data_IF_901230201464
#
_entry.id   IF_901230201464
#
_cell.length_a   1.000
_cell.length_b   1.000
_cell.length_c   1.000
_cell.angle_alpha   90.00
_cell.angle_beta   90.00
_cell.angle_gamma   90.00
#
_symmetry.space_group_name_H-M   'P 1'
#
loop_
_entity.id
_entity.type
_entity.pdbx_description
1 polymer ?
#
# COMPACT_ATOMS: atom_id res chain seq x y z
N UNK A 1 -26.98 -56.39 0.68
CA UNK A 1 -27.85 -54.75 0.71
C UNK A 1 -26.39 -54.24 1.05
N UNK A 2 -25.83 -52.65 0.23
CA UNK A 2 -24.64 -52.51 0.77
C UNK A 2 -24.79 -51.10 1.19
N UNK A 3 -24.67 -50.81 2.83
CA UNK A 3 -24.78 -49.39 3.03
C UNK A 3 -23.96 -48.67 2.80
N UNK A 4 -24.84 -47.19 2.73
CA UNK A 4 -24.31 -46.34 2.55
C UNK A 4 -23.14 -45.36 3.63
N UNK A 5 -22.58 -45.24 3.17
CA UNK A 5 -21.27 -44.38 4.42
C UNK A 5 -21.64 -42.95 4.17
N UNK A 6 -22.16 -42.03 5.12
CA UNK A 6 -22.62 -40.75 4.69
C UNK A 6 -21.55 -40.09 5.54
N UNK A 7 -20.84 -39.70 4.32
CA UNK A 7 -19.26 -38.39 4.81
C UNK A 7 -19.84 -37.37 4.96
N UNK A 8 -19.31 -37.01 6.63
CA UNK A 8 -19.76 -36.01 7.42
C UNK A 8 -18.63 -35.32 6.89
N UNK A 9 -18.89 -33.88 6.58
CA UNK A 9 -17.96 -32.44 6.13
C UNK A 9 -17.83 -32.26 7.17
N UNK A 10 -16.72 -31.75 7.77
CA UNK A 10 -16.86 -31.05 8.95
C UNK A 10 -17.03 -29.29 8.30
N UNK A 11 -17.65 -28.68 9.10
CA UNK A 11 -18.42 -27.08 9.01
C UNK A 11 -16.57 -26.84 9.51
N UNK A 12 -16.33 -25.65 9.10
CA UNK A 12 -14.95 -24.72 9.44
C UNK A 12 -16.12 -23.75 10.11
N UNK A 13 -16.57 -23.90 11.25
CA UNK A 13 -16.80 -22.69 12.52
C UNK A 13 -15.98 -21.59 12.49
N UNK A 14 -16.64 -20.69 11.73
CA UNK A 14 -16.08 -19.24 12.09
C UNK A 14 -16.85 -18.58 13.34
N UNK A 15 -15.90 -18.41 14.57
CA UNK A 15 -16.40 -17.94 15.52
C UNK A 15 -16.42 -16.46 15.32
N UNK A 16 -17.46 -15.56 14.93
CA UNK A 16 -17.97 -14.33 14.88
C UNK A 16 -17.92 -13.72 16.19
N UNK A 17 -17.10 -13.07 17.07
CA UNK A 17 -17.33 -12.27 17.93
C UNK A 17 -17.96 -11.18 17.32
N UNK A 18 -19.32 -10.91 17.75
CA UNK A 18 -20.19 -9.37 17.28
C UNK A 18 -19.17 -8.35 18.30
N UNK A 19 -18.46 -7.33 18.26
CA UNK A 19 -18.58 -6.05 18.59
C UNK A 19 -19.61 -5.53 18.17
N UNK A 20 -20.58 -4.54 18.56
CA UNK A 20 -21.44 -3.73 17.88
C UNK A 20 -20.90 -2.44 18.23
N UNK A 21 -21.01 -1.31 16.98
CA UNK A 21 -20.75 -0.10 16.56
C UNK A 21 -19.75 0.26 15.81
N UNK A 22 -19.73 -0.31 14.74
CA UNK A 22 -17.97 0.75 14.10
C UNK A 22 -16.85 0.09 14.77
N UNK A 23 -16.27 -1.22 15.40
CA UNK A 23 -15.84 -1.59 15.53
C UNK A 23 -15.03 -2.01 14.69
N UNK A 24 -13.09 -1.96 14.58
CA UNK A 24 -12.22 -2.85 14.22
C UNK A 24 -12.44 -4.17 14.01
N UNK A 25 -12.41 -4.54 12.82
CA UNK A 25 -12.51 -6.05 13.08
C UNK A 25 -10.71 -7.07 12.85
N UNK A 26 -10.50 -7.80 13.74
CA UNK A 26 -8.92 -8.59 13.65
C UNK A 26 -9.14 -9.83 12.61
N UNK A 27 -8.45 -9.68 11.27
CA UNK A 27 -7.94 -10.68 10.66
C UNK A 27 -7.05 -11.34 10.52
N UNK A 28 -6.97 -12.80 10.43
CA UNK A 28 -5.67 -13.38 9.76
C UNK A 28 -5.66 -13.30 8.04
N UNK A 29 -4.83 -13.09 7.52
CA UNK A 29 -4.65 -13.36 5.87
C UNK A 29 -3.42 -14.27 5.76
N UNK A 30 -4.05 -15.10 5.13
CA UNK A 30 -3.12 -16.40 4.40
C UNK A 30 -2.25 -15.79 3.07
N UNK A 31 -1.44 -15.53 3.31
CA UNK A 31 -0.09 -15.01 1.91
C UNK A 31 0.94 -15.96 1.78
N UNK A 32 1.21 -15.81 0.11
CA UNK A 32 2.37 -16.84 -0.36
C UNK A 32 3.48 -16.22 -1.25
N UNK A 33 4.11 -15.15 -0.30
CA UNK A 33 4.99 -14.46 -1.11
C UNK A 33 6.00 -15.17 -2.02
N UNK A 34 6.90 -15.97 -1.04
CA UNK A 34 7.93 -16.66 -2.16
C UNK A 34 7.83 -18.13 -1.76
N UNK A 35 6.62 -18.56 -1.99
CA UNK A 35 6.35 -20.29 -1.69
C UNK A 35 6.16 -20.96 -0.34
N UNK A 36 6.59 -20.03 0.07
CA UNK A 36 6.07 -20.63 2.08
C UNK A 36 4.82 -19.60 2.08
N UNK A 37 3.92 -20.24 3.06
CA UNK A 37 2.91 -19.53 3.65
C UNK A 37 3.11 -18.82 4.69
N UNK A 38 2.55 -17.47 4.96
CA UNK A 38 2.82 -16.75 6.21
C UNK A 38 1.47 -16.18 6.50
N UNK A 39 0.95 -16.22 7.82
CA UNK A 39 0.03 -15.69 8.39
C UNK A 39 0.18 -13.58 8.49
N UNK A 40 -0.61 -13.08 7.87
CA UNK A 40 -0.91 -11.84 8.34
C UNK A 40 -1.90 -11.25 9.23
N UNK A 41 -2.06 -10.48 9.76
CA UNK A 41 -2.51 -9.52 10.82
C UNK A 41 -3.25 -8.67 10.22
N UNK A 42 -4.61 -8.72 9.76
CA UNK A 42 -4.90 -7.18 9.26
C UNK A 42 -5.90 -6.73 10.02
N UNK A 43 -6.27 -5.43 10.42
CA UNK A 43 -7.19 -4.56 11.01
C UNK A 43 -8.44 -4.62 9.55
N UNK A 44 -9.62 -4.68 9.97
CA UNK A 44 -10.70 -4.72 8.79
C UNK A 44 -11.82 -3.29 9.81
N UNK A 45 -11.87 -2.62 9.14
CA UNK A 45 -13.06 -1.56 9.17
C UNK A 45 -14.14 -1.62 8.15
N UNK A 46 -15.36 -1.53 8.73
CA UNK A 46 -16.42 -1.38 8.25
C UNK A 46 -17.34 -0.49 8.19
N UNK A 47 -18.31 0.60 7.40
CA UNK A 47 -19.09 1.72 7.48
C UNK A 47 -20.51 1.07 8.04
N UNK A 48 -21.41 1.37 8.61
CA UNK A 48 -22.44 1.34 8.37
C UNK A 48 -23.00 0.98 7.59
N UNK A 49 -24.35 -0.05 7.19
CA UNK A 49 -25.13 -0.95 6.26
C UNK A 49 -24.55 -1.74 5.82
N UNK A 50 -25.34 -2.15 4.93
CA UNK A 50 -25.53 -3.39 4.67
C UNK A 50 -24.31 -3.69 3.26
N UNK A 51 -24.19 -2.85 2.14
CA UNK A 51 -23.60 -2.81 1.23
C UNK A 51 -24.01 -3.12 0.37
N UNK A 52 -23.38 -3.89 -0.86
CA UNK A 52 -22.18 -3.88 -1.56
C UNK A 52 -21.10 -2.21 -1.40
N UNK A 53 -19.95 -2.57 -0.69
CA UNK A 53 -19.28 -1.05 -0.47
C UNK A 53 -18.20 -1.60 -1.42
N UNK A 54 -17.61 -0.17 -1.83
CA UNK A 54 -16.17 -0.37 -2.35
C UNK A 54 -15.47 -0.01 -1.05
N UNK A 55 -13.92 -0.93 -1.43
CA UNK A 55 -12.86 -1.07 -0.46
C UNK A 55 -11.81 -0.54 -0.84
N UNK A 56 -10.75 -0.21 0.16
CA UNK A 56 -9.79 0.59 -0.09
C UNK A 56 -8.40 -0.88 1.10
N UNK A 57 -7.45 -1.02 0.20
CA UNK A 57 -6.94 -1.69 1.06
C UNK A 57 -5.27 -0.67 1.19
N UNK A 58 -5.16 -0.36 2.30
CA UNK A 58 -3.86 0.55 2.95
C UNK A 58 -2.58 -0.19 3.22
N UNK A 59 -1.64 0.29 2.67
CA UNK A 59 -0.40 -0.33 3.47
C UNK A 59 0.50 0.91 3.84
N UNK A 60 0.66 0.10 5.47
CA UNK A 60 1.70 0.77 6.06
C UNK A 60 2.88 1.17 5.50
N UNK A 61 3.59 2.93 6.16
CA UNK A 61 4.80 2.90 5.92
C UNK A 61 5.74 2.48 6.45
N UNK A 62 6.81 3.14 7.00
CA UNK A 62 8.18 2.26 7.36
C UNK A 62 7.81 1.78 8.46
N UNK A 63 7.28 2.58 9.37
CA UNK A 63 6.83 2.78 10.87
C UNK A 63 6.18 1.77 11.25
N UNK A 64 5.76 0.81 10.44
CA UNK A 64 4.65 -0.02 10.92
C UNK A 64 2.82 0.12 11.90
N UNK A 65 3.18 -1.55 12.33
CA UNK A 65 1.77 -0.58 12.61
C UNK A 65 1.57 -1.01 14.45
N UNK A 66 3.16 -1.10 15.07
CA UNK A 66 3.31 -1.05 16.41
C UNK A 66 3.04 -0.25 17.13
N UNK A 67 4.00 -0.13 18.31
CA UNK A 67 3.64 0.98 18.92
C UNK A 67 4.47 2.00 18.81
N UNK A 68 5.24 2.26 17.74
CA UNK A 68 6.41 3.41 17.02
C UNK A 68 5.70 3.65 15.82
N UNK A 69 4.33 3.30 15.07
CA UNK A 69 3.59 3.54 14.17
C UNK A 69 3.37 5.29 13.63
N UNK A 70 3.54 5.52 12.71
CA UNK A 70 3.06 7.12 12.29
C UNK A 70 1.44 7.32 12.37
N UNK A 71 0.64 6.51 12.70
CA UNK A 71 -0.34 6.51 12.47
C UNK A 71 -1.73 7.11 11.22
N UNK A 72 -0.73 7.06 10.67
CA UNK A 72 -0.91 7.88 9.21
C UNK A 72 -1.96 6.36 8.92
N UNK A 73 -2.07 5.15 8.64
CA UNK A 73 -3.14 4.77 7.66
C UNK A 73 -4.09 4.26 8.46
N UNK A 74 -4.48 4.67 9.99
CA UNK A 74 -5.41 4.97 10.59
C UNK A 74 -6.48 5.90 10.56
N UNK A 75 -5.51 7.08 10.07
CA UNK A 75 -6.20 8.65 10.04
C UNK A 75 -6.93 8.38 8.45
N UNK A 76 -6.12 7.90 7.56
CA UNK A 76 -6.45 7.53 6.21
C UNK A 76 -7.79 6.65 6.16
N UNK A 77 -7.55 5.47 7.26
CA UNK A 77 -8.83 4.52 7.32
C UNK A 77 -10.31 5.87 7.86
N UNK A 78 -10.13 6.00 8.41
CA UNK A 78 -10.95 7.39 9.24
C UNK A 78 -11.84 7.77 8.28
N UNK A 79 -10.88 8.57 7.48
CA UNK A 79 -11.00 9.50 5.88
C UNK A 79 -12.02 8.62 5.06
N UNK A 80 -11.74 7.53 4.21
CA UNK A 80 -11.80 6.58 4.12
C UNK A 80 -13.21 5.86 4.15
N UNK A 81 -13.10 5.79 5.73
CA UNK A 81 -14.54 5.27 6.28
C UNK A 81 -15.82 6.00 6.36
N UNK A 82 -15.41 7.34 6.08
CA UNK A 82 -16.57 8.25 6.57
C UNK A 82 -17.05 8.66 4.77
N UNK A 83 -16.41 8.44 4.30
CA UNK A 83 -16.95 8.30 2.20
C UNK A 83 -17.10 6.83 1.85
N UNK A 84 -17.58 6.20 3.28
CA UNK A 84 -18.14 4.73 2.78
C UNK A 84 -17.86 3.83 2.40
N UNK A 85 -15.71 3.53 2.63
CA UNK A 85 -15.37 2.81 2.29
C UNK A 85 -15.20 1.61 3.23
N UNK A 86 -15.06 -0.16 2.73
CA UNK A 86 -14.49 -0.67 3.75
C UNK A 86 -12.92 -0.51 3.66
N UNK A 87 -11.79 -0.83 4.34
CA UNK A 87 -10.99 -0.58 4.43
C UNK A 87 -10.11 -1.35 5.24
N UNK A 88 -9.12 -2.14 4.66
CA UNK A 88 -8.35 -3.67 5.36
C UNK A 88 -6.63 -2.81 5.55
N UNK A 89 -5.95 -3.06 6.52
CA UNK A 89 -4.51 -2.74 6.69
C UNK A 89 -3.81 -3.93 7.32
N UNK A 90 -3.05 -4.63 6.34
CA UNK A 90 -2.54 -5.23 6.52
C UNK A 90 -0.89 -4.92 7.72
N UNK A 91 -0.68 -5.67 8.43
CA UNK A 91 0.44 -5.65 8.67
C UNK A 91 1.65 -6.54 8.50
N UNK A 92 2.19 -5.94 7.78
CA UNK A 92 3.28 -6.91 6.74
C UNK A 92 4.63 -6.61 8.10
N UNK A 93 4.84 -6.92 9.01
CA UNK A 93 5.89 -6.19 9.58
C UNK A 93 6.08 -7.27 10.84
N UNK A 94 5.08 -7.31 11.31
CA UNK A 94 5.75 -8.00 12.44
C UNK A 94 5.37 -9.04 12.57
N UNK A 95 4.95 -10.16 11.54
CA UNK A 95 4.95 -11.35 11.55
C UNK A 95 6.07 -11.67 11.14
N UNK A 96 7.61 -10.96 10.16
CA UNK A 96 8.49 -10.78 9.31
C UNK A 96 9.78 -10.21 10.90
N UNK A 97 9.29 -10.08 11.74
CA UNK A 97 10.26 -9.84 12.90
C UNK A 97 10.71 -8.16 13.13
N UNK A 98 9.40 -7.46 12.93
CA UNK A 98 9.78 -5.53 12.54
C UNK A 98 8.46 -4.97 13.26
N UNK A 99 8.24 -5.65 14.50
CA UNK A 99 7.05 -5.01 14.65
C UNK A 99 7.07 -3.46 15.17
N UNK A 100 8.40 -3.13 15.11
CA UNK A 100 8.86 -0.89 15.43
C UNK A 100 9.19 -0.94 14.31
N UNK A 101 8.82 -1.46 13.16
CA UNK A 101 8.97 -0.72 12.26
C UNK A 101 10.58 -0.84 11.25
N UNK A 102 10.77 -0.39 10.33
CA UNK A 102 12.41 -0.80 9.81
C UNK A 102 12.46 0.72 9.28
N UNK A 103 12.54 2.05 9.43
CA UNK A 103 12.87 3.14 9.53
C UNK A 103 14.07 3.73 9.42
N UNK A 104 14.85 3.28 10.23
CA UNK A 104 16.43 2.99 10.89
C UNK A 104 16.95 1.92 10.41
N UNK A 105 16.18 1.11 9.95
CA UNK A 105 17.19 -0.15 9.82
C UNK A 105 17.65 -0.40 8.47
N UNK A 106 19.10 -0.53 8.17
CA UNK A 106 19.53 -0.63 7.10
C UNK A 106 18.87 -1.53 5.83
N UNK A 107 18.68 -0.90 4.86
CA UNK A 107 17.85 -1.79 3.44
C UNK A 107 18.45 -3.17 3.34
N UNK A 108 19.59 -3.69 3.23
CA UNK A 108 20.08 -4.81 3.20
C UNK A 108 20.00 -5.73 4.37
N UNK A 109 19.04 -5.31 5.50
CA UNK A 109 18.33 -5.74 6.87
C UNK A 109 17.16 -6.42 6.41
N UNK A 110 16.31 -6.03 6.01
CA UNK A 110 14.92 -5.27 5.78
C UNK A 110 14.44 -6.12 4.20
N UNK A 111 15.33 -6.48 3.78
CA UNK A 111 14.69 -7.61 1.89
C UNK A 111 13.49 -8.27 2.60
N UNK A 112 13.36 -9.01 3.37
CA UNK A 112 11.84 -9.85 3.23
C UNK A 112 10.64 -8.76 3.62
N UNK A 113 10.43 -7.39 4.09
CA UNK A 113 9.54 -6.42 3.55
C UNK A 113 9.33 -5.11 2.76
N UNK A 114 10.78 -5.51 1.37
CA UNK A 114 10.23 -4.69 0.57
C UNK A 114 9.07 -4.43 -0.17
N UNK A 115 9.08 -3.38 -1.14
CA UNK A 115 8.08 -2.74 -1.06
C UNK A 115 7.07 -3.96 -2.34
N UNK A 116 8.08 -5.20 -2.87
CA UNK A 116 7.49 -6.38 -3.82
C UNK A 116 7.29 -7.49 -3.33
N UNK A 117 7.87 -7.51 -1.89
CA UNK A 117 7.34 -8.47 -1.00
C UNK A 117 6.20 -8.17 -0.42
N UNK A 118 5.77 -7.38 0.10
CA UNK A 118 4.53 -6.80 0.68
C UNK A 118 3.37 -6.53 -0.32
N UNK A 119 3.78 -6.22 -1.82
CA UNK A 119 2.53 -6.36 -2.45
C UNK A 119 1.90 -7.55 -2.97
N UNK A 120 2.95 -9.23 -2.45
CA UNK A 120 2.07 -9.84 -1.76
C UNK A 120 0.62 -10.05 -1.30
N UNK A 121 0.89 -9.67 -0.02
CA UNK A 121 0.69 -8.88 1.33
C UNK A 121 -0.68 -8.09 0.91
N UNK A 122 -0.74 -7.40 -0.07
CA UNK A 122 -2.04 -6.16 -0.18
C UNK A 122 -2.37 -7.18 -1.34
N UNK A 123 -2.12 -8.09 -2.35
CA UNK A 123 -3.30 -9.20 -3.18
C UNK A 123 -3.49 -10.10 -1.78
N UNK A 124 -3.00 -9.82 -0.75
CA UNK A 124 -3.95 -11.08 0.09
C UNK A 124 -4.97 -10.66 0.72
N UNK A 125 -4.56 -9.67 0.77
CA UNK A 125 -5.45 -8.29 1.50
C UNK A 125 -7.02 -7.77 0.65
N UNK A 126 -6.83 -8.26 -0.71
CA UNK A 126 -7.35 -7.89 -1.53
C UNK A 126 -8.19 -9.05 -1.75
N UNK A 127 -7.76 -10.34 -1.80
CA UNK A 127 -8.69 -11.51 -2.08
C UNK A 127 -9.39 -11.69 -0.55
N UNK A 128 -9.19 -11.60 0.93
CA UNK A 128 -9.96 -11.24 1.86
C UNK A 128 -10.80 -10.37 1.78
N UNK A 129 -11.08 -9.18 1.15
CA UNK A 129 -11.96 -8.54 0.57
C UNK A 129 -12.94 -8.97 -0.73
N UNK A 130 -12.39 -9.62 -1.34
CA UNK A 130 -13.49 -10.37 -2.39
C UNK A 130 -14.38 -11.32 -1.67
N UNK A 131 -14.31 -12.05 -0.84
CA UNK A 131 -14.81 -12.73 -0.02
C UNK A 131 -16.15 -12.21 1.00
N UNK A 132 -15.70 -11.27 1.34
CA UNK A 132 -16.96 -10.88 2.08
C UNK A 132 -18.01 -10.24 1.16
N UNK A 133 -19.14 -10.88 1.92
CA UNK A 133 -20.70 -10.40 0.85
C UNK A 133 -21.01 -8.99 0.98
N UNK A 134 -20.41 -8.49 1.86
CA UNK A 134 -21.01 -6.80 2.07
C UNK A 134 -19.68 -5.64 0.89
N UNK A 135 -19.04 -6.37 0.48
CA UNK A 135 -17.82 -5.63 -0.24
C UNK A 135 -18.19 -5.85 -2.22
N UNK A 136 -18.16 -4.73 -2.76
CA UNK A 136 -17.94 -5.15 -4.03
C UNK A 136 -16.75 -5.37 -4.47
N UNK A 137 -16.06 -6.41 -4.81
CA UNK A 137 -15.11 -6.68 -5.17
C UNK A 137 -14.09 -6.28 -6.47
N UNK A 138 -15.19 -5.46 -7.29
CA UNK A 138 -14.66 -4.91 -8.78
C UNK A 138 -14.16 -3.56 -8.09
N UNK A 139 -14.72 -3.30 -7.06
CA UNK A 139 -14.46 -1.33 -7.08
C UNK A 139 -13.36 -1.53 -5.37
N UNK A 140 -11.76 -2.60 -5.52
CA UNK A 140 -11.28 -2.46 -4.69
C UNK A 140 -10.05 -1.73 -5.27
N UNK A 141 -10.03 -0.28 -4.00
CA UNK A 141 -8.51 0.19 -4.76
C UNK A 141 -7.58 -0.06 -3.67
N UNK A 142 -6.21 0.50 -3.61
CA UNK A 142 -5.09 0.46 -2.92
C UNK A 142 -4.59 1.69 -2.69
N UNK A 143 -3.88 2.14 -1.69
CA UNK A 143 -3.23 3.61 -0.70
C UNK A 143 -2.37 3.10 0.25
N UNK A 144 -1.05 3.83 0.39
CA UNK A 144 -0.30 3.74 1.24
C UNK A 144 0.95 5.00 0.69
N UNK A 145 1.70 5.53 1.87
CA UNK A 145 2.59 6.29 2.20
C UNK A 145 4.40 5.56 2.09
N UNK A 146 4.96 6.50 1.65
CA UNK A 146 6.24 6.42 1.98
C UNK A 146 6.88 4.80 1.57
N UNK A 147 7.11 3.82 2.25
CA UNK A 147 7.39 2.19 2.45
C UNK A 147 6.31 1.92 1.75
N UNK A 148 4.69 2.31 1.96
CA UNK A 148 3.63 1.61 1.82
C UNK A 148 3.20 2.52 0.30
N UNK A 149 3.96 3.78 -0.20
CA UNK A 149 3.57 4.24 -0.99
C UNK A 149 4.60 3.24 -2.34
N UNK A 150 6.16 3.17 -2.17
CA UNK A 150 6.34 2.12 -2.83
C UNK A 150 6.09 0.50 -2.68
N UNK A 151 5.33 0.13 -1.92
CA UNK A 151 4.59 -1.21 -2.08
C UNK A 151 3.48 -0.80 -2.70
N UNK A 152 2.50 0.25 -3.06
CA UNK A 152 1.46 0.00 -4.13
C UNK A 152 2.03 0.59 -5.14
N UNK A 153 3.04 1.18 -5.91
CA UNK A 153 3.99 1.09 -6.87
C UNK A 153 3.95 -0.25 -7.74
N UNK A 154 4.62 -0.97 -6.32
CA UNK A 154 5.09 -2.64 -6.73
C UNK A 154 3.40 -3.25 -7.13
N UNK A 155 2.83 -3.16 -6.28
CA UNK A 155 1.53 -3.97 -6.64
C UNK A 155 0.59 -3.51 -7.62
N UNK A 156 0.96 -2.13 -8.69
CA UNK A 156 0.43 -1.96 -9.76
C UNK A 156 1.26 -1.96 -11.11
N UNK A 157 2.54 -2.46 -10.51
CA UNK A 157 3.24 -2.35 -11.81
C UNK A 157 2.71 -4.01 -12.54
N UNK A 158 2.79 -3.72 -13.43
CA UNK A 158 3.02 -5.32 -14.56
C UNK A 158 4.38 -5.49 -14.69
N UNK A 159 4.76 -6.70 -14.51
CA UNK A 159 6.82 -7.05 -14.85
C UNK A 159 6.49 -7.63 -16.42
N UNK A 160 7.16 -7.23 -16.78
CA UNK A 160 7.72 -7.59 -18.38
C UNK A 160 7.67 -9.33 -18.59
N UNK A 161 8.05 -9.50 -17.20
CA UNK A 161 8.53 -11.22 -16.79
C UNK A 161 7.07 -11.55 -16.55
N UNK A 162 6.67 -12.75 -17.66
CA UNK A 162 5.20 -14.00 -17.62
C UNK A 162 5.33 -14.26 -16.36
N UNK A 163 6.42 -14.52 -15.88
CA UNK A 163 6.71 -15.74 -14.59
C UNK A 163 6.44 -14.89 -13.14
N UNK A 164 5.81 -13.53 -12.74
CA UNK A 164 5.85 -12.99 -11.43
C UNK A 164 4.48 -13.83 -11.12
N UNK A 165 4.55 -14.80 -9.93
CA UNK A 165 4.12 -15.00 -9.28
C UNK A 165 2.32 -14.79 -9.43
N UNK A 166 2.84 -13.41 -9.24
CA UNK A 166 1.47 -11.87 -9.05
C UNK A 166 1.19 -11.69 -10.67
N UNK A 167 1.54 -11.78 -11.71
CA UNK A 167 1.21 -11.67 -13.06
C UNK A 167 -0.34 -11.91 -12.93
N UNK A 168 -1.01 -13.01 -12.59
CA UNK A 168 -1.81 -13.49 -12.85
C UNK A 168 -3.17 -12.41 -11.66
N UNK A 169 -2.67 -12.44 -10.89
CA UNK A 169 -3.47 -11.60 -9.57
C UNK A 169 -3.17 -9.90 -10.33
N UNK A 170 -2.80 -9.54 -10.76
CA UNK A 170 -2.53 -7.91 -11.39
C UNK A 170 -3.54 -7.80 -12.30
N UNK A 171 -3.79 -8.94 -13.02
CA UNK A 171 -4.80 -8.19 -14.24
C UNK A 171 -5.87 -8.35 -13.68
N UNK A 172 -6.39 -8.87 -12.67
CA UNK A 172 -7.85 -8.94 -12.25
C UNK A 172 -7.64 -7.98 -10.60
N UNK A 173 -6.66 -7.31 -10.75
CA UNK A 173 -5.89 -6.52 -9.50
C UNK A 173 -7.12 -5.21 -8.80
N UNK A 174 -6.07 -4.42 -8.34
CA UNK A 174 -6.99 -3.02 -7.67
C UNK A 174 -7.77 -1.92 -8.59
N UNK A 175 -8.28 -1.61 -8.85
CA UNK A 175 -9.10 -0.63 -9.54
C UNK A 175 -8.71 0.59 -9.63
N UNK A 176 -7.49 0.99 -8.73
CA UNK A 176 -7.51 2.62 -8.75
C UNK A 176 -5.98 2.16 -7.54
N UNK A 177 -5.48 3.05 -7.73
CA UNK A 177 -4.18 3.11 -6.37
C UNK A 177 -4.22 4.65 -6.23
N UNK A 178 -3.35 5.30 -5.26
CA UNK A 178 -2.96 6.30 -4.59
C UNK A 178 -1.89 5.74 -3.86
N UNK A 179 -0.45 6.75 -4.22
CA UNK A 179 0.82 6.59 -3.76
C UNK A 179 0.85 7.79 -2.72
N UNK A 180 1.28 8.25 -1.52
CA UNK A 180 1.21 9.20 -1.08
C UNK A 180 3.52 8.99 -0.64
N UNK A 181 4.01 10.38 -0.97
CA UNK A 181 5.40 10.59 -0.58
C UNK A 181 6.05 9.23 -1.07
N UNK A 182 5.71 8.13 -2.32
CA UNK A 182 6.24 6.80 -2.52
C UNK A 182 7.86 7.23 -3.00
N UNK A 183 8.52 5.91 -2.69
CA UNK A 183 9.85 5.84 -3.77
C UNK A 183 9.81 6.06 -4.88
N UNK A 184 9.79 7.13 -5.55
CA UNK A 184 9.49 6.30 -7.17
C UNK A 184 11.03 6.10 -8.12
N UNK A 185 12.05 5.67 -7.21
CA UNK A 185 13.50 5.90 -7.50
C UNK A 185 13.33 4.46 -8.08
N UNK A 186 13.09 3.48 -6.98
CA UNK A 186 13.02 1.72 -7.75
C UNK A 186 13.41 1.61 -8.95
N UNK A 187 14.43 1.27 -10.02
CA UNK A 187 13.97 0.63 -11.18
C UNK A 187 12.53 -0.64 -11.35
N UNK A 188 11.53 -0.12 -12.01
CA UNK A 188 10.42 -0.84 -11.96
C UNK A 188 11.10 -1.71 -14.21
N UNK A 189 10.74 -3.39 -13.72
CA UNK A 189 11.24 -4.14 -15.33
C UNK A 189 12.27 -4.40 -15.10
N UNK A 190 12.97 -5.00 -15.82
CA UNK A 190 14.01 -6.12 -16.28
C UNK A 190 15.18 -6.91 -14.96
N UNK A 191 14.90 -5.56 -13.93
CA UNK A 191 15.45 -5.87 -12.97
C UNK A 191 15.27 -5.77 -11.39
N UNK A 192 13.83 -5.97 -11.68
CA UNK A 192 12.60 -6.74 -10.69
C UNK A 192 13.03 -8.20 -10.39
N UNK A 193 13.99 -8.88 -11.37
CA UNK A 193 14.37 -10.35 -10.83
C UNK A 193 15.47 -10.68 -10.16
N UNK A 194 16.55 -9.42 -9.83
CA UNK A 194 17.62 -9.54 -8.70
C UNK A 194 17.10 -10.27 -7.38
N UNK A 195 17.81 -10.80 -7.40
CA UNK A 195 17.28 -11.30 -5.78
C UNK A 195 17.76 -10.21 -4.18
N UNK A 196 18.46 -9.06 -4.59
CA UNK A 196 18.98 -7.97 -4.14
C UNK A 196 17.89 -7.32 -3.96
N UNK A 197 17.00 -6.84 -3.21
CA UNK A 197 16.34 -5.82 -2.85
C UNK A 197 17.02 -4.56 -2.86
N UNK A 198 17.47 -4.18 -4.29
CA UNK A 198 18.03 -2.90 -4.44
C UNK A 198 17.72 -1.55 -4.31
N UNK A 199 17.67 -0.66 -3.21
CA UNK A 199 18.30 1.05 -3.08
C UNK A 199 19.46 1.07 -3.90
N UNK A 200 19.34 0.76 -5.44
CA UNK A 200 20.26 1.68 -6.27
C UNK A 200 20.22 3.07 -6.09
N UNK A 201 21.19 3.78 -6.01
CA UNK A 201 21.69 5.11 -6.88
C UNK A 201 20.39 6.03 -7.75
N UNK A 202 19.89 7.03 -7.16
CA UNK A 202 18.56 7.42 -8.17
C UNK A 202 18.57 6.88 -9.58
N UNK A 203 18.64 5.58 -10.00
CA UNK A 203 18.70 5.64 -11.86
C UNK A 203 17.56 6.80 -12.33
N UNK A 204 17.74 7.48 -12.89
CA UNK A 204 16.51 7.97 -14.18
C UNK A 204 15.71 6.72 -14.61
N UNK A 205 14.23 6.86 -13.92
CA UNK A 205 13.13 6.12 -14.37
C UNK A 205 13.67 5.78 -15.72
N UNK A 206 13.57 4.79 -16.03
CA UNK A 206 13.59 3.94 -17.26
C UNK A 206 12.97 4.22 -18.75
N UNK A 207 11.42 4.28 -17.98
CA UNK A 207 9.95 5.08 -18.63
C UNK A 207 9.42 3.57 -18.89
N UNK A 208 9.46 2.52 -18.15
CA UNK A 208 8.90 1.04 -17.86
C UNK A 208 7.72 1.02 -17.16
N UNK A 209 7.46 1.84 -16.09
CA UNK A 209 6.18 1.90 -15.69
C UNK A 209 4.95 2.40 -16.16
N UNK A 210 4.10 0.89 -15.99
CA UNK A 210 2.93 0.81 -16.73
C UNK A 210 2.01 0.08 -15.29
N UNK A 211 1.36 0.77 -15.13
CA UNK A 211 0.21 0.60 -14.05
C UNK A 211 -0.82 -0.26 -14.45
N UNK A 212 -1.39 -1.01 -13.59
CA UNK A 212 -2.48 -2.29 -14.08
C UNK A 212 -3.91 -1.03 -14.24
N UNK A 213 -3.97 -0.26 -13.38
CA UNK A 213 -5.32 0.67 -12.94
C UNK A 213 -4.85 2.20 -13.05
N UNK A 214 -5.50 3.21 -13.32
CA UNK A 214 -5.06 4.62 -13.05
C UNK A 214 -4.49 4.98 -11.56
N UNK A 215 -3.53 5.67 -11.34
CA UNK A 215 -2.64 5.62 -10.22
C UNK A 215 -2.82 7.43 -9.83
N UNK A 216 -2.81 8.00 -8.51
CA UNK A 216 -2.57 8.89 -8.00
C UNK A 216 -1.81 9.33 -7.41
N UNK A 217 -0.37 10.18 -7.51
CA UNK A 217 1.16 10.01 -6.92
C UNK A 217 0.84 11.71 -5.78
N UNK A 218 0.87 12.15 -4.85
CA UNK A 218 1.00 13.00 -4.39
C UNK A 218 2.28 13.09 -3.14
N UNK A 219 3.21 14.17 -3.34
CA UNK A 219 4.59 14.24 -3.27
C UNK A 219 5.02 15.64 -2.80
N UNK A 220 5.61 15.65 -1.42
CA UNK A 220 5.49 17.00 -1.15
C UNK A 220 7.12 17.70 -1.96
N UNK A 221 7.11 18.57 -2.67
CA UNK A 221 8.13 19.46 -2.93
C UNK A 221 9.48 19.65 -1.76
N UNK A 222 9.90 19.30 -1.21
CA UNK A 222 10.97 19.52 0.00
C UNK A 222 11.06 18.42 0.74
N UNK A 223 10.08 17.07 0.20
CA UNK A 223 10.67 15.37 0.56
C UNK A 223 12.27 15.07 0.10
N UNK A 224 13.13 15.30 1.15
CA UNK A 224 14.20 14.88 1.09
C UNK A 224 14.85 13.34 1.45
N UNK A 225 13.51 12.77 1.48
CA UNK A 225 13.62 10.75 2.00
C UNK A 225 13.28 10.44 0.88
N UNK A 226 12.16 10.59 0.03
CA UNK A 226 11.37 10.44 -1.19
C UNK A 226 11.76 11.58 -1.97
N UNK A 227 12.52 12.13 -2.99
CA UNK A 227 12.28 13.31 -3.73
C UNK A 227 11.33 13.22 -4.87
N UNK A 228 10.60 14.48 -5.20
CA UNK A 228 9.68 14.79 -5.95
C UNK A 228 9.68 14.18 -7.50
N UNK A 229 11.01 14.46 -7.69
CA UNK A 229 11.79 14.44 -9.25
C UNK A 229 11.27 13.13 -9.85
N UNK A 230 11.99 11.70 -9.33
CA UNK A 230 11.96 10.83 -9.89
C UNK A 230 10.56 10.18 -10.11
N UNK A 231 9.54 10.76 -9.09
CA UNK A 231 7.74 10.69 -9.47
C UNK A 231 7.53 11.55 -10.26
N UNK A 232 7.89 12.80 -10.96
CA UNK A 232 7.72 13.51 -11.63
C UNK A 232 7.98 12.71 -13.28
N UNK A 233 9.33 12.43 -13.12
CA UNK A 233 9.97 11.24 -14.40
C UNK A 233 9.06 9.97 -14.48
N UNK A 234 8.86 9.23 -13.62
CA UNK A 234 7.73 8.09 -13.68
C UNK A 234 6.52 8.63 -14.23
N UNK A 235 5.76 9.58 -13.64
CA UNK A 235 4.39 10.09 -14.06
C UNK A 235 4.55 10.53 -15.51
N UNK A 236 5.55 11.30 -16.01
CA UNK A 236 5.46 11.74 -17.02
C UNK A 236 5.88 10.71 -18.35
N UNK A 237 6.95 9.81 -18.15
CA UNK A 237 6.72 8.64 -19.03
C UNK A 237 6.01 7.69 -19.22
N UNK A 238 5.03 7.14 -18.04
CA UNK A 238 3.75 6.41 -17.92
C UNK A 238 2.75 6.74 -18.75
N UNK A 239 2.73 8.84 -18.60
CA UNK A 239 1.65 9.19 -19.36
C UNK A 239 1.64 9.12 -21.24
N UNK A 240 2.82 9.27 -21.42
CA UNK A 240 3.25 9.04 -22.88
C UNK A 240 3.68 8.09 -23.31
N UNK A 241 3.09 6.72 -22.42
CA UNK A 241 3.42 5.42 -22.77
C UNK A 241 1.64 4.94 -22.71
N UNK A 242 0.89 6.27 -22.41
CA UNK A 242 -0.50 5.75 -22.78
C UNK A 242 -1.09 5.53 -21.44
N UNK A 243 -0.49 5.29 -20.39
CA UNK A 243 -1.16 4.60 -18.82
C UNK A 243 -1.57 6.10 -18.16
N UNK A 244 -2.98 6.00 -17.13
CA UNK A 244 -3.02 7.20 -16.45
C UNK A 244 -3.10 7.50 -14.99
N UNK A 245 -1.49 8.42 -15.08
CA UNK A 245 -0.81 8.36 -13.97
C UNK A 245 -0.69 9.76 -13.66
N UNK A 246 -1.53 10.91 -12.56
CA UNK A 246 -1.69 11.67 -11.67
C UNK A 246 -0.30 11.90 -11.36
N UNK A 247 0.00 13.10 -11.00
CA UNK A 247 0.72 13.65 -10.12
C UNK A 247 0.60 14.93 -9.59
N UNK A 248 0.46 15.51 -8.53
CA UNK A 248 0.81 16.42 -7.62
C UNK A 248 1.62 16.63 -6.60
N UNK A 249 2.40 17.60 -7.15
CA UNK A 249 3.14 18.60 -5.82
C UNK A 249 3.33 18.87 -4.75
N UNK A 250 3.09 18.75 -3.77
CA UNK A 250 2.66 20.23 -2.46
C UNK A 250 3.79 21.18 -2.27
N UNK A 251 3.66 21.96 -2.57
CA UNK A 251 4.78 23.19 -2.38
C UNK A 251 4.98 23.40 -0.74
N UNK A 252 6.45 23.35 -0.45
CA UNK A 252 6.59 23.45 1.19
C UNK A 252 5.99 22.21 1.85
N UNK A 253 5.92 20.92 1.53
CA UNK A 253 5.36 20.28 2.40
C UNK A 253 6.73 19.11 2.22
N UNK A 254 7.26 18.80 3.48
CA UNK A 254 8.71 17.25 3.75
C UNK A 254 7.87 15.97 3.54
N UNK A 255 8.35 14.71 3.63
CA UNK A 255 7.95 13.58 3.84
C UNK A 255 6.75 13.55 4.88
N UNK A 256 5.62 12.70 4.39
CA UNK A 256 4.57 12.57 5.56
C UNK A 256 4.53 14.07 5.86
N UNK A 257 4.25 14.22 5.04
CA UNK A 257 3.29 15.75 5.05
C UNK A 257 1.60 15.24 5.54
N UNK A 258 1.36 14.56 5.83
CA UNK A 258 -0.31 13.80 6.10
C UNK A 258 -0.23 13.56 7.52
N UNK A 259 0.82 13.71 8.35
CA UNK A 259 1.30 13.59 10.22
C UNK A 259 0.75 14.75 11.13
N UNK A 260 0.43 14.52 11.63
CA UNK A 260 0.19 15.61 13.11
C UNK A 260 1.29 16.36 13.89
N UNK A 261 2.66 15.59 12.96
CA UNK A 261 3.72 15.95 14.29
C UNK A 261 4.81 17.23 13.11
N UNK A 262 5.07 17.95 14.30
CA UNK A 262 6.01 19.04 13.48
C UNK A 262 6.82 18.89 12.59
N UNK A 263 7.58 19.29 11.49
CA UNK A 263 8.76 19.24 11.14
C UNK A 263 9.69 19.13 11.74
N UNK A 264 10.67 18.06 11.17
CA UNK A 264 11.49 17.76 11.87
C UNK A 264 12.77 16.73 11.27
N UNK A 265 13.89 16.84 11.51
CA UNK A 265 15.02 16.26 10.90
C UNK A 265 15.23 14.82 11.99
N UNK A 266 15.52 13.79 11.46
CA UNK A 266 15.99 12.74 12.24
C UNK A 266 17.46 11.93 11.32
N UNK A 267 18.59 12.49 11.94
CA UNK A 267 19.45 12.02 11.27
C UNK A 267 19.89 10.03 11.50
N UNK A 268 19.40 9.22 12.14
CA UNK A 268 19.11 8.20 12.18
C UNK A 268 18.39 7.39 11.21
N UNK A 269 17.57 7.74 10.38
CA UNK A 269 16.97 7.44 9.70
C UNK A 269 17.46 6.94 8.15
N UNK A 270 17.46 6.08 7.19
CA UNK A 270 18.02 5.09 6.62
C UNK A 270 17.85 5.89 5.83
N UNK A 271 18.13 6.62 4.50
CA UNK A 271 17.79 7.69 3.06
C UNK A 271 19.02 7.45 2.00
N UNK A 272 18.46 6.44 1.22
CA UNK A 272 19.52 5.89 -0.28
C UNK A 272 19.48 7.17 -1.15
N UNK A 273 18.51 8.33 -0.84
CA UNK A 273 18.42 9.97 -1.44
C UNK A 273 19.80 10.49 -1.02
N UNK A 274 19.90 10.57 0.20
CA UNK A 274 20.86 11.13 0.41
C UNK A 274 22.34 10.68 0.31
N UNK A 275 23.54 11.41 0.12
CA UNK A 275 24.84 11.35 0.14
C UNK A 275 25.63 10.58 0.95
N UNK A 276 24.87 10.37 2.28
CA UNK A 276 25.03 9.79 3.58
C UNK A 276 24.69 8.66 3.85
N UNK A 277 24.06 8.16 3.06
CA UNK A 277 22.81 7.27 3.34
C UNK A 277 21.68 7.29 4.20
N UNK A 278 22.06 8.28 4.78
CA UNK A 278 21.19 8.77 6.59
C UNK A 278 20.64 10.22 6.43
N UNK A 279 19.53 10.26 7.17
CA UNK A 279 18.92 11.45 7.84
C UNK A 279 17.66 11.93 6.66
N UNK A 280 16.54 12.34 7.10
CA UNK A 280 15.69 12.85 6.50
C UNK A 280 14.71 13.55 7.25
N UNK A 281 13.79 14.37 6.48
CA UNK A 281 13.12 15.54 7.58
C UNK A 281 11.67 14.92 6.88
N UNK A 282 10.57 15.13 8.22
CA UNK A 282 9.50 14.54 7.80
C UNK A 282 8.78 15.60 8.97
N UNK A 283 7.11 15.49 8.67
CA UNK A 283 6.66 16.58 9.15
C UNK A 283 4.91 17.46 8.66
N UNK A 284 4.12 16.95 9.31
CA UNK A 284 2.96 17.52 8.86
C UNK A 284 2.95 18.94 8.08
N UNK A 285 2.04 18.97 7.13
CA UNK A 285 1.56 19.99 6.33
C UNK A 285 0.13 20.21 6.19
N UNK A 286 -0.45 21.36 7.24
CA UNK A 286 -1.64 20.88 7.28
C UNK A 286 -2.78 21.76 5.44
N UNK A 287 -1.90 22.50 5.21
CA UNK A 287 -2.76 22.74 3.69
C UNK A 287 -2.09 21.49 3.12
N UNK A 288 -1.10 20.94 2.59
CA UNK A 288 -1.19 19.63 2.00
C UNK A 288 -1.69 18.76 2.67
N UNK A 289 -2.29 18.29 3.52
CA UNK A 289 -2.73 17.18 4.24
C UNK A 289 -4.72 17.61 3.35
N UNK A 290 -5.07 18.69 4.11
CA UNK A 290 -6.55 18.81 3.28
C UNK A 290 -6.59 19.32 2.06
N UNK A 291 -6.10 19.14 1.17
CA UNK A 291 -5.55 19.53 -0.36
C UNK A 291 -5.98 17.56 -0.57
N UNK A 292 -4.91 17.03 -0.05
CA UNK A 292 -4.47 15.60 -0.03
C UNK A 292 -5.67 14.48 0.39
N UNK A 293 -6.49 15.23 1.29
CA UNK A 293 -7.72 14.05 1.37
C UNK A 293 -9.00 15.06 0.18
N UNK A 294 -9.44 16.26 -0.44
CA UNK A 294 -9.63 16.17 -1.23
C UNK A 294 -9.21 15.20 -2.66
N UNK A 295 -8.19 15.44 -2.60
CA UNK A 295 -7.46 14.76 -3.87
C UNK A 295 -8.09 13.23 -3.99
N UNK A 296 -7.50 12.78 -2.87
CA UNK A 296 -7.28 11.14 -2.93
C UNK A 296 -9.28 10.61 -2.87
N UNK A 297 -9.81 11.63 -1.98
CA UNK A 297 -11.55 11.48 -2.29
C UNK A 297 -12.40 11.73 -3.56
N UNK A 298 -11.88 12.41 -4.20
CA UNK A 298 -12.41 12.52 -5.58
C UNK A 298 -11.56 11.60 -6.34
N UNK A 299 -10.29 11.77 -6.32
CA UNK A 299 -10.02 10.21 -7.12
C UNK A 299 -10.60 8.66 -6.59
N UNK A 300 -10.79 8.13 -5.58
CA UNK A 300 -11.58 7.29 -5.42
C UNK A 300 -12.57 7.09 -6.17
N UNK A 301 -13.33 7.95 -5.43
CA UNK A 301 -14.96 8.29 -6.11
C UNK A 301 -14.76 8.15 -8.21
N UNK A 302 -14.24 8.51 -8.33
CA UNK A 302 -14.24 8.13 -9.96
C UNK A 302 -13.82 7.38 -10.63
N UNK A 303 -13.07 6.53 -9.90
CA UNK A 303 -12.73 5.36 -10.05
C UNK A 303 -13.55 3.73 -8.85
N UNK A 304 -13.95 4.20 -7.71
CA UNK A 304 -14.87 3.16 -7.34
C UNK A 304 -15.51 3.12 -6.92
N UNK A 305 -16.32 4.54 -7.21
CA UNK A 305 -18.03 4.73 -6.66
C UNK A 305 -19.06 4.08 -8.24
N UNK A 306 -19.97 3.99 -8.15
CA UNK A 306 -21.11 3.49 -8.92
C UNK A 306 -20.82 5.00 -9.87
N UNK A 307 -20.99 5.09 -11.21
CA UNK A 307 -21.44 6.18 -11.98
C UNK A 307 -22.56 6.53 -12.32
#
# INVERSE_FOLDING_TARGET
MPGFLARVIPAIGFALVSLHAGGAEQLLLTVTPTGSSLQIPATLIKPDGEGPFPAVVIVHDCSGLGPRSSGAPLRWAGELLQQGYVVIIPDSFSPRGFPDGVCIIPGNQTVSVNGYVRAADAYGALSALRALPYVDGKRVGIMGGSHGGWTTLAAMYVPVDANDPLTAAKRDGFAAAVALYPSCAPRYGALSTSKFGYFGPPASYSGEYQPVAPLLILVGEKDDWTPAEPCRHLAEASRAAGYPVDLKIYPDAHHAFDSNFPVRYDARRNNSSSPSGRGATTGGNPAAWEDAKKEVADFFARHLKPR
#
